data_IF_322932253973
#
_entry.id   IF_322932253973
#
_cell.length_a   1.000
_cell.length_b   1.000
_cell.length_c   1.000
_cell.angle_alpha   90.00
_cell.angle_beta   90.00
_cell.angle_gamma   90.00
#
_symmetry.space_group_name_H-M   'P 1'
#
loop_
_entity.id
_entity.type
_entity.pdbx_description
1 polymer ?
2 polymer ?
3 polymer ?
4 water ?
#
# COMPACT_ATOMS: atom_id res chain seq x y z
N UNK A 1 35.76 11.97 -1.09
CA UNK A 1 34.80 12.93 -0.48
C UNK A 1 34.69 12.69 1.03
N UNK A 2 33.75 13.38 1.66
CA UNK A 2 33.57 13.23 3.10
C UNK A 2 32.86 11.95 3.47
N UNK A 3 32.59 11.78 4.77
CA UNK A 3 31.92 10.60 5.28
C UNK A 3 30.56 10.38 4.62
N UNK A 4 30.32 9.16 4.15
CA UNK A 4 29.05 8.80 3.51
C UNK A 4 28.36 7.78 4.41
N UNK A 5 27.09 8.00 4.72
CA UNK A 5 26.37 7.10 5.62
C UNK A 5 25.37 6.11 5.00
N UNK A 6 24.74 6.50 3.89
CA UNK A 6 23.76 5.63 3.22
C UNK A 6 22.61 5.18 4.13
N UNK A 7 22.04 6.10 4.89
CA UNK A 7 20.95 5.74 5.78
C UNK A 7 19.58 5.89 5.13
N UNK A 8 19.52 6.54 3.97
CA UNK A 8 18.25 6.74 3.29
C UNK A 8 18.32 6.36 1.80
N UNK A 9 17.21 5.84 1.27
CA UNK A 9 17.17 5.45 -0.13
C UNK A 9 17.49 6.60 -1.07
N UNK A 10 18.15 6.28 -2.18
CA UNK A 10 18.49 7.27 -3.19
C UNK A 10 17.18 7.58 -3.91
N UNK A 11 16.63 8.76 -3.67
CA UNK A 11 15.37 9.15 -4.30
C UNK A 11 15.52 10.27 -5.32
N UNK A 12 16.74 10.44 -5.83
CA UNK A 12 16.99 11.49 -6.81
C UNK A 12 17.27 10.97 -8.22
N UNK A 13 16.72 9.80 -8.54
CA UNK A 13 16.89 9.27 -9.90
C UNK A 13 16.06 10.21 -10.77
N UNK A 14 16.20 10.12 -12.11
CA UNK A 14 15.43 10.99 -13.01
C UNK A 14 13.92 10.96 -12.76
N UNK A 15 13.40 9.78 -12.44
CA UNK A 15 11.98 9.61 -12.17
C UNK A 15 11.74 9.03 -10.76
N UNK A 16 10.69 9.50 -10.09
CA UNK A 16 10.35 8.98 -8.77
C UNK A 16 9.91 7.53 -8.95
N UNK A 17 9.21 7.26 -10.05
CA UNK A 17 8.76 5.91 -10.32
C UNK A 17 7.27 5.84 -10.62
N UNK A 18 6.77 4.63 -10.77
CA UNK A 18 5.35 4.44 -11.07
C UNK A 18 4.50 4.32 -9.81
N UNK A 19 3.24 4.73 -9.94
CA UNK A 19 2.26 4.60 -8.87
C UNK A 19 1.07 3.98 -9.57
N UNK A 20 0.96 2.67 -9.47
CA UNK A 20 -0.13 1.93 -10.10
C UNK A 20 -1.31 1.83 -9.14
N UNK A 21 -2.46 2.35 -9.56
CA UNK A 21 -3.66 2.31 -8.74
C UNK A 21 -4.70 1.40 -9.35
N UNK A 22 -5.07 0.35 -8.62
CA UNK A 22 -6.08 -0.58 -9.09
C UNK A 22 -7.33 -0.30 -8.27
N UNK A 23 -8.32 0.29 -8.94
CA UNK A 23 -9.58 0.67 -8.30
C UNK A 23 -10.74 -0.24 -8.69
N UNK A 24 -11.09 -1.17 -7.81
CA UNK A 24 -12.19 -2.08 -8.07
C UNK A 24 -13.45 -1.66 -7.33
N UNK A 25 -14.40 -1.13 -8.10
CA UNK A 25 -15.66 -0.65 -7.55
C UNK A 25 -16.83 -1.59 -7.83
N UNK A 26 -16.90 -2.07 -9.07
CA UNK A 26 -17.97 -2.98 -9.49
C UNK A 26 -17.47 -4.39 -9.71
N UNK A 27 -18.13 -5.36 -9.10
CA UNK A 27 -17.73 -6.76 -9.22
C UNK A 27 -18.78 -7.56 -9.98
N UNK A 28 -18.35 -8.67 -10.58
CA UNK A 28 -19.26 -9.52 -11.34
C UNK A 28 -20.34 -10.09 -10.44
N UNK A 29 -21.57 -10.02 -10.90
CA UNK A 29 -22.72 -10.54 -10.16
C UNK A 29 -22.45 -11.97 -9.71
N UNK A 30 -21.79 -12.72 -10.57
CA UNK A 30 -21.47 -14.11 -10.29
C UNK A 30 -20.68 -14.33 -9.00
N UNK A 31 -20.00 -13.28 -8.52
CA UNK A 31 -19.22 -13.36 -7.30
C UNK A 31 -20.05 -13.03 -6.05
N UNK A 32 -21.16 -12.32 -6.26
CA UNK A 32 -22.02 -11.95 -5.16
C UNK A 32 -21.45 -10.80 -4.35
N UNK A 33 -20.35 -10.21 -4.80
CA UNK A 33 -19.76 -9.09 -4.09
C UNK A 33 -20.47 -7.78 -4.40
N UNK A 34 -20.62 -6.94 -3.40
CA UNK A 34 -21.30 -5.66 -3.56
C UNK A 34 -20.33 -4.58 -4.06
N UNK A 35 -20.89 -3.51 -4.63
CA UNK A 35 -20.06 -2.42 -5.13
C UNK A 35 -19.45 -1.65 -3.96
N UNK A 36 -18.29 -1.06 -4.20
CA UNK A 36 -17.59 -0.30 -3.17
C UNK A 36 -17.76 1.20 -3.35
N UNK A 37 -18.91 1.72 -2.94
CA UNK A 37 -19.19 3.14 -3.07
C UNK A 37 -18.14 3.98 -2.36
N UNK A 38 -17.74 5.07 -3.02
CA UNK A 38 -16.75 5.96 -2.46
C UNK A 38 -15.32 5.66 -2.84
N UNK A 39 -15.08 4.52 -3.48
CA UNK A 39 -13.72 4.16 -3.86
C UNK A 39 -13.16 5.11 -4.93
N UNK A 40 -14.04 5.69 -5.74
CA UNK A 40 -13.59 6.62 -6.77
C UNK A 40 -12.99 7.88 -6.13
N UNK A 41 -13.48 8.23 -4.95
CA UNK A 41 -12.97 9.39 -4.22
C UNK A 41 -11.55 9.08 -3.78
N UNK A 42 -11.33 7.83 -3.35
CA UNK A 42 -10.00 7.38 -2.92
C UNK A 42 -9.05 7.40 -4.10
N UNK A 43 -9.47 6.81 -5.21
CA UNK A 43 -8.66 6.73 -6.41
C UNK A 43 -8.21 8.12 -6.89
N UNK A 44 -9.14 9.07 -6.87
CA UNK A 44 -8.82 10.43 -7.30
C UNK A 44 -7.88 11.13 -6.32
N UNK A 45 -8.13 10.93 -5.03
CA UNK A 45 -7.31 11.53 -3.98
C UNK A 45 -5.87 11.01 -4.13
N UNK A 46 -5.74 9.72 -4.38
CA UNK A 46 -4.43 9.10 -4.54
C UNK A 46 -3.71 9.63 -5.78
N UNK A 47 -4.44 9.75 -6.89
CA UNK A 47 -3.86 10.25 -8.13
C UNK A 47 -3.27 11.65 -7.94
N UNK A 48 -4.04 12.53 -7.31
CA UNK A 48 -3.59 13.90 -7.06
C UNK A 48 -2.43 13.95 -6.07
N UNK A 49 -2.54 13.18 -5.00
CA UNK A 49 -1.51 13.14 -3.97
C UNK A 49 -0.16 12.68 -4.53
N UNK A 50 -0.14 11.56 -5.22
CA UNK A 50 1.10 11.06 -5.78
C UNK A 50 1.57 11.85 -7.00
N UNK A 51 0.67 12.55 -7.66
CA UNK A 51 1.07 13.38 -8.80
C UNK A 51 1.98 14.46 -8.22
N UNK A 52 1.54 15.03 -7.11
CA UNK A 52 2.28 16.10 -6.44
C UNK A 52 3.62 15.61 -5.88
N UNK A 53 3.77 14.29 -5.74
CA UNK A 53 5.02 13.71 -5.26
C UNK A 53 5.89 13.35 -6.45
N UNK A 54 5.41 13.72 -7.63
CA UNK A 54 6.10 13.49 -8.90
C UNK A 54 6.13 12.04 -9.38
N UNK A 55 5.13 11.25 -8.99
CA UNK A 55 5.05 9.86 -9.45
C UNK A 55 4.30 9.80 -10.76
N UNK A 56 4.57 8.76 -11.55
CA UNK A 56 3.90 8.54 -12.82
C UNK A 56 2.68 7.69 -12.45
N UNK A 57 1.54 8.32 -12.22
CA UNK A 57 0.34 7.59 -11.84
C UNK A 57 -0.41 6.95 -13.00
N UNK A 58 -0.72 5.67 -12.84
CA UNK A 58 -1.48 4.94 -13.85
C UNK A 58 -2.65 4.31 -13.12
N UNK A 59 -3.86 4.68 -13.49
CA UNK A 59 -5.04 4.13 -12.84
C UNK A 59 -5.73 3.07 -13.70
N UNK A 60 -6.29 2.06 -13.04
CA UNK A 60 -7.02 0.99 -13.70
C UNK A 60 -8.28 0.74 -12.88
N UNK A 61 -9.42 0.57 -13.54
CA UNK A 61 -10.67 0.33 -12.84
C UNK A 61 -11.26 -1.04 -13.15
N UNK A 62 -11.91 -1.62 -12.14
CA UNK A 62 -12.57 -2.92 -12.27
C UNK A 62 -11.79 -3.96 -13.05
N UNK A 63 -10.69 -4.44 -12.48
CA UNK A 63 -9.88 -5.45 -13.15
C UNK A 63 -10.16 -6.86 -12.62
N UNK A 64 -10.28 -7.82 -13.53
CA UNK A 64 -10.52 -9.20 -13.14
C UNK A 64 -9.24 -9.70 -12.49
N UNK A 65 -9.32 -10.88 -11.89
CA UNK A 65 -8.13 -11.45 -11.25
C UNK A 65 -7.04 -11.65 -12.31
N UNK A 66 -7.43 -12.05 -13.52
CA UNK A 66 -6.47 -12.26 -14.60
C UNK A 66 -5.78 -10.96 -15.01
N UNK A 67 -6.56 -9.88 -15.12
CA UNK A 67 -6.01 -8.58 -15.52
C UNK A 67 -5.09 -8.00 -14.46
N UNK A 68 -5.37 -8.30 -13.19
CA UNK A 68 -4.53 -7.80 -12.10
C UNK A 68 -3.15 -8.44 -12.24
N UNK A 69 -3.12 -9.75 -12.43
CA UNK A 69 -1.86 -10.48 -12.57
C UNK A 69 -1.11 -10.04 -13.83
N UNK A 70 -1.83 -9.89 -14.94
CA UNK A 70 -1.22 -9.48 -16.19
C UNK A 70 -0.62 -8.07 -16.07
N UNK A 71 -1.38 -7.18 -15.46
CA UNK A 71 -0.93 -5.81 -15.26
C UNK A 71 0.35 -5.76 -14.42
N UNK A 72 0.34 -6.46 -13.28
CA UNK A 72 1.50 -6.49 -12.40
C UNK A 72 2.71 -7.12 -13.07
N UNK A 73 2.50 -8.22 -13.79
CA UNK A 73 3.60 -8.88 -14.49
C UNK A 73 4.19 -7.92 -15.53
N UNK A 74 3.33 -7.28 -16.31
CA UNK A 74 3.79 -6.35 -17.34
C UNK A 74 4.60 -5.20 -16.74
N UNK A 75 4.09 -4.61 -15.66
CA UNK A 75 4.77 -3.50 -15.00
C UNK A 75 6.12 -3.93 -14.44
N UNK A 76 6.19 -5.13 -13.88
CA UNK A 76 7.44 -5.63 -13.30
C UNK A 76 8.48 -5.91 -14.38
N UNK A 77 8.05 -6.07 -15.62
CA UNK A 77 8.97 -6.34 -16.71
C UNK A 77 9.42 -5.08 -17.44
N UNK A 78 9.00 -3.92 -16.94
CA UNK A 78 9.42 -2.66 -17.53
C UNK A 78 10.81 -2.38 -17.01
N UNK A 79 11.52 -1.45 -17.64
CA UNK A 79 12.86 -1.09 -17.21
C UNK A 79 12.72 0.07 -16.22
N UNK A 80 12.91 -0.22 -14.94
CA UNK A 80 12.79 0.78 -13.88
C UNK A 80 14.14 1.41 -13.52
N UNK A 81 15.15 1.19 -14.37
CA UNK A 81 16.49 1.72 -14.12
C UNK A 81 16.58 3.18 -13.69
N UNK A 82 15.81 4.05 -14.35
CA UNK A 82 15.86 5.47 -14.03
C UNK A 82 14.81 5.90 -13.00
N UNK A 83 14.17 4.93 -12.35
CA UNK A 83 13.14 5.22 -11.36
C UNK A 83 13.66 4.96 -9.94
N UNK A 84 13.33 5.85 -9.01
CA UNK A 84 13.78 5.73 -7.62
C UNK A 84 13.03 4.68 -6.81
N UNK A 85 11.75 4.48 -7.14
CA UNK A 85 10.94 3.53 -6.39
C UNK A 85 9.76 3.02 -7.18
N UNK A 86 8.91 2.25 -6.52
CA UNK A 86 7.70 1.70 -7.13
C UNK A 86 6.58 1.73 -6.10
N UNK A 87 5.40 2.14 -6.54
CA UNK A 87 4.24 2.21 -5.67
C UNK A 87 3.02 1.57 -6.33
N UNK A 88 2.31 0.75 -5.57
CA UNK A 88 1.11 0.10 -6.05
C UNK A 88 0.04 0.25 -4.99
N UNK A 89 -1.12 0.77 -5.37
CA UNK A 89 -2.21 0.93 -4.44
C UNK A 89 -3.36 0.00 -4.86
N UNK A 90 -3.79 -0.85 -3.94
CA UNK A 90 -4.88 -1.79 -4.22
C UNK A 90 -6.12 -1.38 -3.44
N UNK A 91 -7.20 -1.08 -4.15
CA UNK A 91 -8.45 -0.67 -3.53
C UNK A 91 -9.50 -1.71 -3.92
N UNK A 92 -9.93 -2.53 -2.96
CA UNK A 92 -10.90 -3.58 -3.27
C UNK A 92 -11.35 -4.32 -2.03
N UNK A 93 -12.19 -5.33 -2.23
CA UNK A 93 -12.64 -6.17 -1.12
C UNK A 93 -11.44 -7.09 -0.90
N UNK A 94 -11.38 -7.73 0.26
CA UNK A 94 -10.26 -8.63 0.49
C UNK A 94 -10.39 -9.44 1.76
N UNK A 95 -9.42 -10.33 1.97
CA UNK A 95 -9.36 -11.18 3.15
C UNK A 95 -7.87 -11.23 3.47
N UNK A 96 -7.50 -11.87 4.57
CA UNK A 96 -6.08 -11.93 4.92
C UNK A 96 -5.26 -12.49 3.76
N UNK A 97 -4.26 -11.72 3.34
CA UNK A 97 -3.38 -12.12 2.26
C UNK A 97 -4.01 -12.19 0.87
N UNK A 98 -5.24 -11.69 0.75
CA UNK A 98 -5.93 -11.73 -0.52
C UNK A 98 -6.58 -10.41 -0.93
N UNK A 99 -6.57 -10.15 -2.24
CA UNK A 99 -7.18 -8.95 -2.80
C UNK A 99 -8.11 -9.47 -3.90
N UNK A 100 -9.33 -8.94 -3.96
CA UNK A 100 -10.27 -9.44 -4.96
C UNK A 100 -10.30 -8.73 -6.29
N UNK A 101 -10.26 -9.54 -7.35
CA UNK A 101 -10.37 -9.01 -8.68
C UNK A 101 -11.87 -8.97 -8.85
N UNK A 102 -12.37 -8.48 -9.98
CA UNK A 102 -13.81 -8.41 -10.18
C UNK A 102 -14.48 -9.78 -10.33
N UNK A 103 -13.69 -10.81 -10.61
CA UNK A 103 -14.25 -12.15 -10.80
C UNK A 103 -13.61 -13.21 -9.92
N UNK A 104 -12.94 -12.79 -8.85
CA UNK A 104 -12.30 -13.76 -7.98
C UNK A 104 -11.11 -13.19 -7.25
N UNK A 105 -10.53 -13.96 -6.31
CA UNK A 105 -9.37 -13.56 -5.51
C UNK A 105 -8.01 -13.66 -6.18
N UNK A 106 -7.06 -12.90 -5.64
CA UNK A 106 -5.69 -12.91 -6.10
C UNK A 106 -4.82 -12.88 -4.85
N UNK A 107 -3.89 -13.83 -4.74
CA UNK A 107 -2.99 -13.86 -3.59
C UNK A 107 -2.08 -12.66 -3.69
N UNK A 108 -1.94 -11.91 -2.59
CA UNK A 108 -1.07 -10.75 -2.61
C UNK A 108 0.35 -11.20 -2.93
N UNK A 109 0.70 -12.38 -2.45
CA UNK A 109 2.03 -12.94 -2.68
C UNK A 109 2.33 -13.06 -4.17
N UNK A 110 1.32 -13.46 -4.95
CA UNK A 110 1.49 -13.62 -6.39
C UNK A 110 1.85 -12.26 -7.01
N UNK A 111 1.17 -11.22 -6.57
CA UNK A 111 1.40 -9.87 -7.07
C UNK A 111 2.79 -9.34 -6.70
N UNK A 112 3.14 -9.42 -5.42
CA UNK A 112 4.43 -8.91 -4.96
C UNK A 112 5.64 -9.71 -5.45
N UNK A 113 5.46 -11.02 -5.69
CA UNK A 113 6.55 -11.85 -6.15
C UNK A 113 7.17 -11.33 -7.46
N UNK A 114 6.35 -10.71 -8.30
CA UNK A 114 6.85 -10.18 -9.57
C UNK A 114 7.93 -9.13 -9.35
N UNK A 115 7.91 -8.52 -8.17
CA UNK A 115 8.84 -7.47 -7.83
C UNK A 115 9.98 -7.88 -6.88
N UNK A 116 10.12 -9.18 -6.66
CA UNK A 116 11.19 -9.68 -5.80
C UNK A 116 12.53 -9.14 -6.30
N UNK A 117 13.48 -8.98 -5.37
CA UNK A 117 14.79 -8.47 -5.75
C UNK A 117 15.45 -9.27 -6.86
N UNK A 118 15.11 -10.55 -6.97
CA UNK A 118 15.70 -11.39 -8.00
C UNK A 118 14.88 -11.50 -9.28
N UNK A 119 13.65 -11.00 -9.25
CA UNK A 119 12.78 -11.09 -10.43
C UNK A 119 12.54 -9.75 -11.16
N UNK A 120 12.88 -8.65 -10.51
CA UNK A 120 12.77 -7.32 -11.13
C UNK A 120 14.07 -6.62 -10.76
N UNK A 121 15.13 -6.92 -11.50
CA UNK A 121 16.45 -6.35 -11.23
C UNK A 121 16.57 -4.85 -11.27
N UNK A 122 15.74 -4.18 -12.07
CA UNK A 122 15.82 -2.72 -12.13
C UNK A 122 15.21 -2.06 -10.89
N UNK A 123 14.65 -2.87 -9.99
CA UNK A 123 14.09 -2.35 -8.76
C UNK A 123 14.83 -2.90 -7.54
N UNK A 124 15.83 -3.74 -7.79
CA UNK A 124 16.62 -4.31 -6.70
C UNK A 124 17.24 -3.17 -5.90
N UNK A 125 17.13 -3.23 -4.58
CA UNK A 125 17.70 -2.19 -3.74
C UNK A 125 16.86 -0.93 -3.66
N UNK A 126 15.74 -0.90 -4.38
CA UNK A 126 14.85 0.27 -4.36
C UNK A 126 13.56 -0.05 -3.61
N UNK A 127 12.98 0.96 -2.92
CA UNK A 127 11.74 0.73 -2.18
C UNK A 127 10.53 0.39 -3.04
N UNK A 128 9.87 -0.70 -2.69
CA UNK A 128 8.69 -1.17 -3.38
C UNK A 128 7.56 -1.09 -2.36
N UNK A 129 6.65 -0.16 -2.59
CA UNK A 129 5.55 0.08 -1.66
C UNK A 129 4.18 -0.36 -2.13
N UNK A 130 3.51 -1.14 -1.29
CA UNK A 130 2.17 -1.62 -1.59
C UNK A 130 1.20 -1.11 -0.53
N UNK A 131 0.28 -0.25 -0.97
CA UNK A 131 -0.73 0.36 -0.10
C UNK A 131 -2.01 -0.43 -0.32
N UNK A 132 -2.51 -1.08 0.73
CA UNK A 132 -3.70 -1.90 0.60
C UNK A 132 -4.93 -1.51 1.41
N UNK A 133 -5.98 -1.12 0.70
CA UNK A 133 -7.25 -0.77 1.32
C UNK A 133 -8.16 -1.96 1.03
N UNK A 134 -8.30 -2.83 2.02
CA UNK A 134 -9.12 -4.03 1.89
C UNK A 134 -9.20 -4.72 3.25
N UNK A 135 -10.25 -5.51 3.46
CA UNK A 135 -10.40 -6.24 4.71
C UNK A 135 -9.30 -7.27 4.82
N UNK A 136 -9.00 -7.68 6.05
CA UNK A 136 -7.98 -8.69 6.29
C UNK A 136 -8.61 -9.76 7.18
N UNK A 137 -9.94 -9.75 7.24
CA UNK A 137 -10.67 -10.70 8.06
C UNK A 137 -12.03 -10.16 8.44
N UNK A 138 -12.66 -10.79 9.42
CA UNK A 138 -13.99 -10.36 9.86
C UNK A 138 -14.05 -9.91 11.33
N UNK A 139 -12.91 -9.55 11.90
CA UNK A 139 -12.92 -9.10 13.28
C UNK A 139 -13.27 -7.61 13.35
N UNK A 140 -13.93 -7.20 14.42
CA UNK A 140 -14.32 -5.80 14.62
C UNK A 140 -13.69 -5.29 15.91
N UNK A 141 -13.25 -4.05 15.90
CA UNK A 141 -12.60 -3.45 17.07
C UNK A 141 -13.60 -2.59 17.84
N UNK A 142 -13.97 -3.05 19.04
CA UNK A 142 -14.94 -2.33 19.88
C UNK A 142 -14.37 -1.04 20.45
N UNK A 143 -13.05 -0.92 20.44
CA UNK A 143 -12.40 0.28 20.96
C UNK A 143 -12.53 0.41 22.48
N UNK A 144 -11.85 1.41 23.04
CA UNK A 144 -11.89 1.66 24.47
C UNK A 144 -11.84 3.17 24.73
N UNK A 145 -12.65 3.62 25.68
CA UNK A 145 -12.73 5.04 26.03
C UNK A 145 -11.41 5.57 26.60
N UNK A 146 -11.00 6.74 26.13
CA UNK A 146 -9.76 7.35 26.61
C UNK A 146 -10.03 8.51 27.55
N UNK A 147 -9.04 9.05 28.10
N UNK B 1 36.35 -11.72 15.86
CA UNK B 1 35.40 -12.85 15.72
C UNK B 1 35.23 -13.28 14.27
N UNK B 2 34.79 -14.53 14.09
CA UNK B 2 34.57 -15.10 12.76
C UNK B 2 33.48 -16.15 12.84
N UNK B 3 32.78 -16.37 11.73
CA UNK B 3 31.71 -17.35 11.71
C UNK B 3 31.38 -17.85 10.32
N UNK B 4 30.52 -18.86 10.26
CA UNK B 4 30.12 -19.46 8.99
C UNK B 4 29.03 -18.69 8.25
N UNK B 5 28.31 -17.81 8.96
CA UNK B 5 27.22 -17.08 8.33
C UNK B 5 27.37 -15.56 8.19
N UNK B 6 28.60 -15.06 8.16
CA UNK B 6 28.80 -13.62 8.03
C UNK B 6 29.94 -13.25 7.08
N UNK B 7 29.92 -12.00 6.64
CA UNK B 7 30.95 -11.46 5.75
C UNK B 7 31.22 -12.31 4.51
N UNK B 8 30.18 -12.53 3.71
CA UNK B 8 30.31 -13.33 2.48
C UNK B 8 31.10 -12.54 1.44
N UNK B 9 31.92 -13.25 0.66
CA UNK B 9 32.71 -12.61 -0.38
C UNK B 9 31.77 -11.93 -1.38
N UNK B 10 30.74 -12.65 -1.81
CA UNK B 10 29.77 -12.13 -2.75
C UNK B 10 28.57 -11.60 -1.98
N UNK B 11 28.37 -10.29 -2.06
CA UNK B 11 27.27 -9.63 -1.34
C UNK B 11 25.90 -9.89 -1.96
N UNK B 12 24.96 -10.33 -1.11
CA UNK B 12 23.60 -10.59 -1.54
C UNK B 12 22.66 -9.96 -0.53
N UNK B 13 21.42 -9.73 -0.96
CA UNK B 13 20.39 -9.21 -0.08
C UNK B 13 19.20 -10.14 -0.26
N UNK B 14 18.27 -10.15 0.70
CA UNK B 14 17.09 -11.01 0.60
C UNK B 14 16.24 -10.56 -0.58
N UNK B 15 15.60 -11.51 -1.25
CA UNK B 15 14.76 -11.16 -2.39
C UNK B 15 13.48 -10.52 -1.89
N UNK B 16 13.24 -10.63 -0.59
CA UNK B 16 12.05 -10.05 0.05
C UNK B 16 12.34 -8.69 0.69
N UNK B 17 13.60 -8.26 0.64
CA UNK B 17 13.97 -6.98 1.24
C UNK B 17 13.49 -5.79 0.41
N UNK B 18 13.37 -4.65 1.08
CA UNK B 18 12.97 -3.40 0.45
C UNK B 18 11.51 -3.30 0.03
N UNK B 19 10.65 -4.03 0.74
CA UNK B 19 9.21 -4.00 0.51
C UNK B 19 8.58 -3.33 1.72
N UNK B 20 7.51 -2.58 1.51
CA UNK B 20 6.78 -1.96 2.62
C UNK B 20 5.31 -2.11 2.29
N UNK B 21 4.56 -2.69 3.22
CA UNK B 21 3.14 -2.88 3.06
C UNK B 21 2.41 -1.96 4.01
N UNK B 22 1.64 -1.02 3.45
CA UNK B 22 0.87 -0.11 4.27
C UNK B 22 -0.56 -0.63 4.24
N UNK B 23 -0.91 -1.41 5.26
CA UNK B 23 -2.25 -1.98 5.38
C UNK B 23 -3.20 -1.00 6.05
N UNK B 24 -4.42 -0.96 5.56
CA UNK B 24 -5.44 -0.08 6.09
C UNK B 24 -5.94 -0.52 7.47
N UNK B 25 -5.76 -1.79 7.78
CA UNK B 25 -6.26 -2.32 9.04
C UNK B 25 -5.39 -3.43 9.62
N UNK B 26 -5.64 -3.79 10.88
CA UNK B 26 -4.88 -4.82 11.55
C UNK B 26 -5.18 -6.22 11.00
N UNK B 27 -4.23 -7.15 11.13
CA UNK B 27 -4.44 -8.51 10.62
C UNK B 27 -5.72 -9.13 11.17
N UNK B 28 -6.54 -9.69 10.28
CA UNK B 28 -7.77 -10.32 10.69
C UNK B 28 -8.98 -9.42 10.87
N UNK B 29 -8.81 -8.12 10.69
CA UNK B 29 -9.92 -7.18 10.87
C UNK B 29 -10.56 -6.61 9.62
N UNK B 30 -11.81 -6.18 9.74
CA UNK B 30 -12.51 -5.55 8.63
C UNK B 30 -11.81 -4.21 8.43
N UNK B 31 -12.02 -3.60 7.26
CA UNK B 31 -11.46 -2.29 6.95
C UNK B 31 -12.67 -1.43 6.61
N UNK B 32 -12.77 -0.25 7.22
CA UNK B 32 -13.89 0.64 7.02
C UNK B 32 -13.77 1.68 5.91
N UNK B 33 -14.90 1.92 5.24
CA UNK B 33 -14.96 2.87 4.15
C UNK B 33 -16.26 3.65 4.21
N UNK B 34 -16.17 4.98 4.05
CA UNK B 34 -17.35 5.83 4.07
C UNK B 34 -17.84 5.91 2.62
N UNK B 35 -19.07 5.48 2.40
CA UNK B 35 -19.65 5.47 1.06
C UNK B 35 -19.61 6.82 0.34
N UNK B 36 -19.30 7.88 1.06
CA UNK B 36 -19.24 9.20 0.44
C UNK B 36 -17.87 9.86 0.42
N UNK B 37 -17.12 9.74 1.52
CA UNK B 37 -15.80 10.37 1.62
C UNK B 37 -14.62 9.45 1.29
N UNK B 38 -14.89 8.16 1.12
CA UNK B 38 -13.81 7.23 0.82
C UNK B 38 -13.40 6.48 2.07
N UNK B 39 -12.42 5.59 1.95
CA UNK B 39 -11.96 4.81 3.09
C UNK B 39 -11.26 5.68 4.12
N UNK B 40 -11.37 5.30 5.39
CA UNK B 40 -10.73 6.07 6.47
C UNK B 40 -9.22 6.12 6.23
N UNK B 41 -8.66 4.99 5.82
CA UNK B 41 -7.23 4.87 5.59
C UNK B 41 -6.71 5.73 4.44
N UNK B 42 -7.28 5.57 3.25
CA UNK B 42 -6.83 6.36 2.11
C UNK B 42 -7.03 7.85 2.36
N UNK B 43 -8.15 8.23 2.95
CA UNK B 43 -8.41 9.64 3.27
C UNK B 43 -7.24 10.18 4.08
N UNK B 44 -6.96 9.48 5.18
CA UNK B 44 -5.91 9.86 6.10
C UNK B 44 -4.52 9.82 5.51
N UNK B 45 -4.25 8.79 4.71
CA UNK B 45 -2.95 8.66 4.07
C UNK B 45 -2.69 9.86 3.18
N UNK B 46 -3.65 10.18 2.31
CA UNK B 46 -3.48 11.31 1.42
C UNK B 46 -3.29 12.63 2.18
N UNK B 47 -4.07 12.83 3.22
CA UNK B 47 -3.97 14.03 4.03
C UNK B 47 -2.59 14.18 4.67
N UNK B 48 -2.07 13.08 5.23
CA UNK B 48 -0.77 13.13 5.86
C UNK B 48 0.37 13.30 4.86
N UNK B 49 0.23 12.68 3.69
CA UNK B 49 1.25 12.82 2.66
C UNK B 49 1.26 14.27 2.17
N UNK B 50 0.08 14.82 1.96
CA UNK B 50 -0.05 16.19 1.48
C UNK B 50 0.60 17.16 2.48
N UNK B 51 0.40 16.90 3.75
CA UNK B 51 0.93 17.77 4.80
C UNK B 51 2.37 17.52 5.23
N UNK B 52 2.84 16.28 5.11
CA UNK B 52 4.19 15.95 5.59
C UNK B 52 5.20 15.32 4.63
N UNK B 53 4.81 15.01 3.41
CA UNK B 53 5.73 14.37 2.47
C UNK B 53 7.03 15.16 2.23
N UNK B 54 7.01 16.46 2.47
CA UNK B 54 8.21 17.25 2.27
C UNK B 54 8.83 17.64 3.61
N UNK B 55 8.44 16.94 4.67
CA UNK B 55 8.94 17.24 6.01
C UNK B 55 9.30 16.04 6.88
N UNK B 56 8.72 14.88 6.61
CA UNK B 56 8.99 13.69 7.44
C UNK B 56 9.35 12.42 6.68
N UNK B 57 10.06 11.53 7.37
CA UNK B 57 10.45 10.24 6.80
C UNK B 57 9.15 9.45 6.68
N UNK B 58 9.05 8.59 5.67
CA UNK B 58 7.83 7.83 5.41
C UNK B 58 7.20 7.07 6.59
N UNK B 59 8.00 6.40 7.40
CA UNK B 59 7.46 5.66 8.54
C UNK B 59 6.79 6.60 9.54
N UNK B 60 7.36 7.80 9.68
CA UNK B 60 6.78 8.76 10.61
C UNK B 60 5.47 9.29 10.03
N UNK B 61 5.39 9.41 8.71
CA UNK B 61 4.17 9.86 8.07
C UNK B 61 3.09 8.81 8.31
N UNK B 62 3.42 7.55 8.08
CA UNK B 62 2.47 6.46 8.27
C UNK B 62 2.04 6.33 9.73
N UNK B 63 2.92 6.70 10.64
CA UNK B 63 2.59 6.65 12.06
C UNK B 63 1.52 7.72 12.31
N UNK B 64 1.66 8.87 11.66
CA UNK B 64 0.67 9.94 11.79
C UNK B 64 -0.66 9.44 11.23
N UNK B 65 -0.61 8.67 10.15
CA UNK B 65 -1.84 8.11 9.55
C UNK B 65 -2.48 7.16 10.57
N UNK B 66 -1.66 6.34 11.22
CA UNK B 66 -2.16 5.40 12.24
C UNK B 66 -2.95 6.16 13.31
N UNK B 67 -2.38 7.26 13.82
CA UNK B 67 -3.04 8.02 14.86
C UNK B 67 -4.32 8.72 14.40
N UNK B 68 -4.30 9.24 13.18
CA UNK B 68 -5.49 9.92 12.65
C UNK B 68 -6.67 8.96 12.52
N UNK B 69 -6.42 7.80 11.95
CA UNK B 69 -7.48 6.80 11.78
C UNK B 69 -7.99 6.30 13.12
N UNK B 70 -7.07 6.02 14.03
CA UNK B 70 -7.41 5.50 15.35
C UNK B 70 -8.22 6.46 16.23
N UNK B 71 -7.94 7.75 16.13
CA UNK B 71 -8.63 8.71 16.98
C UNK B 71 -9.83 9.42 16.38
N UNK B 72 -9.77 9.72 15.10
CA UNK B 72 -10.84 10.46 14.43
C UNK B 72 -12.00 9.68 13.83
N UNK B 73 -11.84 8.38 13.64
CA UNK B 73 -12.90 7.59 13.01
C UNK B 73 -13.55 6.54 13.89
N UNK B 74 -14.87 6.42 13.74
CA UNK B 74 -15.66 5.43 14.45
C UNK B 74 -16.86 5.15 13.55
N UNK B 75 -17.16 3.88 13.33
CA UNK B 75 -18.26 3.51 12.44
C UNK B 75 -19.65 3.85 12.96
N UNK B 76 -20.57 4.00 12.01
CA UNK B 76 -21.97 4.27 12.32
C UNK B 76 -22.76 3.27 11.50
N UNK B 77 -23.58 2.47 12.16
CA UNK B 77 -24.37 1.47 11.45
C UNK B 77 -25.70 1.23 12.14
N UNK B 78 -26.73 0.99 11.33
CA UNK B 78 -28.04 0.70 11.86
C UNK B 78 -28.00 -0.71 12.45
N UNK B 79 -27.00 -1.47 12.05
CA UNK B 79 -26.80 -2.83 12.55
C UNK B 79 -25.87 -2.72 13.75
N UNK B 80 -26.41 -2.99 14.93
CA UNK B 80 -25.63 -2.90 16.17
C UNK B 80 -24.31 -3.66 16.09
N UNK B 81 -24.29 -4.76 15.35
CA UNK B 81 -23.08 -5.57 15.21
C UNK B 81 -21.92 -4.78 14.62
N UNK B 82 -22.21 -3.91 13.65
CA UNK B 82 -21.18 -3.12 13.00
C UNK B 82 -21.11 -1.66 13.45
N UNK B 83 -21.87 -1.31 14.49
CA UNK B 83 -21.90 0.06 14.96
C UNK B 83 -20.83 0.40 16.01
N UNK B 84 -20.34 1.63 15.93
CA UNK B 84 -19.35 2.16 16.88
C UNK B 84 -18.03 1.39 16.92
N UNK B 85 -17.55 0.96 15.76
CA UNK B 85 -16.31 0.22 15.70
C UNK B 85 -15.12 1.10 15.34
N UNK B 86 -13.93 0.65 15.71
CA UNK B 86 -12.71 1.40 15.47
C UNK B 86 -11.78 0.67 14.51
N UNK B 87 -10.71 1.35 14.11
CA UNK B 87 -9.75 0.80 13.18
C UNK B 87 -8.34 1.34 13.41
N UNK B 88 -7.34 0.47 13.27
CA UNK B 88 -5.96 0.88 13.45
C UNK B 88 -5.18 0.32 12.26
N UNK B 89 -4.62 1.20 11.41
CA UNK B 89 -3.86 0.73 10.24
C UNK B 89 -2.66 -0.10 10.71
N UNK B 90 -2.02 -0.79 9.77
CA UNK B 90 -0.92 -1.66 10.13
C UNK B 90 0.27 -1.51 9.18
N UNK B 91 1.35 -0.91 9.67
CA UNK B 91 2.56 -0.69 8.87
C UNK B 91 3.45 -1.92 8.92
N UNK B 92 3.73 -2.51 7.76
CA UNK B 92 4.59 -3.68 7.71
C UNK B 92 5.82 -3.34 6.87
N UNK B 93 6.93 -3.08 7.55
CA UNK B 93 8.15 -2.69 6.86
C UNK B 93 9.28 -3.69 6.80
N UNK B 94 9.73 -3.94 5.58
CA UNK B 94 10.86 -4.81 5.34
C UNK B 94 11.88 -3.96 4.57
N UNK B 95 11.78 -2.65 4.78
CA UNK B 95 12.70 -1.70 4.16
C UNK B 95 14.05 -1.77 4.87
N UNK B 96 15.11 -1.35 4.20
CA UNK B 96 16.44 -1.39 4.80
C UNK B 96 17.04 0.01 4.98
N UNK B 97 16.29 1.03 4.60
CA UNK B 97 16.75 2.40 4.73
C UNK B 97 15.59 3.35 4.99
N UNK B 98 15.90 4.58 5.38
CA UNK B 98 14.87 5.56 5.61
C UNK B 98 14.42 6.02 4.23
N UNK B 99 13.15 6.41 4.12
CA UNK B 99 12.60 6.84 2.85
C UNK B 99 11.98 8.23 2.92
N UNK B 100 12.56 9.16 2.15
CA UNK B 100 12.08 10.54 2.08
C UNK B 100 11.70 10.75 0.61
N UNK B 101 10.53 11.33 0.37
CA UNK B 101 10.06 11.56 -0.99
C UNK B 101 10.79 12.74 -1.63
N UNK B 102 11.41 13.55 -0.80
CA UNK B 102 12.16 14.72 -1.26
C UNK B 102 13.65 14.47 -1.09
N UNK B 103 14.46 15.34 -1.70
CA UNK B 103 15.90 15.24 -1.58
C UNK B 103 16.51 16.64 -1.61
N UNK C 2 -21.41 3.77 6.37
CA UNK C 2 -20.17 2.99 6.36
C UNK C 2 -20.34 1.58 5.82
N UNK C 3 -19.33 1.12 5.08
CA UNK C 3 -19.33 -0.22 4.52
C UNK C 3 -17.96 -0.80 4.85
N UNK C 4 -17.86 -2.13 4.87
CA UNK C 4 -16.59 -2.78 5.17
C UNK C 4 -15.97 -3.41 3.92
#
# INVERSE_FOLDING_TARGET
SGISLDNSYKMDYPEMGLCIIINNKNFHKSTGMTSRSGTDVDAANLRETFRNLKYEVRNKNDLTREEIVELMRDVSKEDHSKRSSFVCVLLSHGEEGIIFGTNGPVDLKKITNFFRGDRCRSLTGKPKLFIIQACRGTELDCGIETD
ASGVDDDMACHKIPVEADFLYAYSTAPGYYSWRNSKDGSWFIQSLCAMLKQYADKLEFMHILTRVNRKVATEFESFSFDATFHAKKQIPCIVSMLTKELYFYH
XDEVX
#
